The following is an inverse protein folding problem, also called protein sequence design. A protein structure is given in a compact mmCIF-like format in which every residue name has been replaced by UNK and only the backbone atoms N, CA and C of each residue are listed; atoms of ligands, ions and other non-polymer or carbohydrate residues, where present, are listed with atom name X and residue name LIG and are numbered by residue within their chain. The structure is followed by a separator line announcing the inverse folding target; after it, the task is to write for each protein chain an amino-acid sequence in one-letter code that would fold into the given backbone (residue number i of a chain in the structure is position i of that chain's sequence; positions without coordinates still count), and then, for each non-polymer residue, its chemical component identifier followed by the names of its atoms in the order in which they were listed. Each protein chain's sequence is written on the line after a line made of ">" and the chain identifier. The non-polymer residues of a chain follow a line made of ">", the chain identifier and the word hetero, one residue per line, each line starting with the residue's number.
data_IF_522958610680
#
_entry.id   IF_522958610680
#
_cell.length_a   1.000
_cell.length_b   1.000
_cell.length_c   1.000
_cell.angle_alpha   90.00
_cell.angle_beta   90.00
_cell.angle_gamma   90.00
#
_symmetry.space_group_name_H-M   'P 1'
#
loop_
_entity.id
_entity.type
_entity.pdbx_description
1 polymer ?
#
# COMPACT_ATOMS: atom_id res chain seq x y z
N UNK A 1 -11.57 15.75 24.89
CA UNK A 1 -10.95 15.07 25.48
C UNK A 1 -10.80 13.73 25.31
N UNK A 2 -11.80 12.91 25.26
CA UNK A 2 -11.93 11.27 25.08
C UNK A 2 -10.92 10.53 23.56
N UNK A 3 -10.97 11.54 22.46
CA UNK A 3 -10.27 11.43 21.35
C UNK A 3 -8.76 11.23 21.52
N UNK A 4 -8.11 12.24 22.36
CA UNK A 4 -6.67 12.49 22.42
C UNK A 4 -5.93 11.39 23.01
N UNK A 5 -6.53 11.13 24.46
CA UNK A 5 -6.31 10.11 25.39
C UNK A 5 -6.39 8.95 24.73
N UNK A 6 -7.50 8.87 23.60
CA UNK A 6 -7.54 7.08 23.34
C UNK A 6 -6.33 6.80 22.00
N UNK A 7 -6.16 7.90 21.13
CA UNK A 7 -4.83 8.15 20.07
C UNK A 7 -3.71 8.01 20.85
N UNK A 8 -3.50 8.54 22.01
CA UNK A 8 -2.23 8.22 22.80
C UNK A 8 -2.38 7.04 23.38
N UNK A 9 -3.24 6.02 23.67
CA UNK A 9 -3.40 4.97 24.53
C UNK A 9 -3.17 3.73 23.26
N UNK A 10 -3.88 4.29 22.47
CA UNK A 10 -3.24 3.60 20.78
C UNK A 10 -1.81 3.55 19.96
N UNK A 11 -1.40 4.63 20.16
CA UNK A 11 0.41 4.94 20.25
C UNK A 11 1.22 3.83 21.32
N UNK A 12 0.27 4.17 22.35
CA UNK A 12 1.44 3.38 23.19
C UNK A 12 0.98 1.84 23.39
N UNK A 13 -0.03 1.47 23.30
CA UNK A 13 -0.27 0.07 22.81
C UNK A 13 -0.20 -0.73 21.42
N UNK A 14 -0.08 -0.03 20.39
CA UNK A 14 0.33 -0.50 19.11
C UNK A 14 1.57 -0.66 18.91
N UNK A 15 2.28 0.78 19.20
CA UNK A 15 4.10 0.47 18.89
C UNK A 15 4.79 -0.77 19.57
N UNK A 16 4.81 -0.78 21.03
CA UNK A 16 4.74 -2.21 21.83
C UNK A 16 4.38 -3.20 21.12
N UNK A 17 3.37 -3.77 21.12
CA UNK A 17 2.78 -4.30 20.04
C UNK A 17 3.12 -5.33 18.89
N UNK A 18 3.63 -4.33 17.77
CA UNK A 18 4.14 -4.41 16.64
C UNK A 18 5.87 -5.01 16.91
N UNK A 19 6.27 -4.34 18.15
CA UNK A 19 7.53 -4.58 18.21
C UNK A 19 7.54 -6.36 19.14
N UNK A 20 6.49 -6.23 19.64
CA UNK A 20 6.42 -7.51 20.54
C UNK A 20 6.12 -8.78 19.41
N UNK A 21 5.15 -8.80 18.07
CA UNK A 21 5.22 -9.44 17.26
C UNK A 21 6.30 -9.17 16.42
N UNK A 22 7.65 -8.67 16.03
CA UNK A 22 8.45 -8.58 15.18
C UNK A 22 9.54 -9.33 16.38
N UNK A 23 9.83 -9.10 17.51
CA UNK A 23 10.73 -9.76 18.19
C UNK A 23 10.46 -10.91 18.93
N UNK A 24 9.62 -11.47 19.27
CA UNK A 24 8.99 -12.63 20.61
C UNK A 24 8.12 -13.63 19.22
N UNK A 25 7.74 -12.94 18.13
CA UNK A 25 7.06 -14.19 17.05
C UNK A 25 8.07 -14.16 15.92
N UNK A 26 9.10 -14.43 15.36
CA UNK A 26 9.74 -15.39 14.43
C UNK A 26 9.62 -16.60 13.94
N UNK A 27 8.20 -16.98 14.45
CA UNK A 27 7.45 -18.02 13.45
C UNK A 27 7.75 -17.98 11.82
N UNK A 28 8.28 -18.52 11.19
CA UNK A 28 8.14 -18.80 9.79
C UNK A 28 8.12 -17.63 9.16
N UNK A 29 9.20 -16.94 9.37
CA UNK A 29 9.82 -15.78 8.83
C UNK A 29 8.43 -14.72 8.92
N UNK A 30 8.40 -14.51 10.06
CA UNK A 30 7.35 -13.27 10.42
C UNK A 30 6.45 -12.94 9.29
N UNK A 31 5.75 -14.45 9.08
CA UNK A 31 4.98 -14.41 8.40
C UNK A 31 3.34 -13.93 8.78
N UNK A 32 3.19 -13.54 10.14
CA UNK A 32 2.26 -13.18 10.69
C UNK A 32 2.40 -11.26 10.74
N UNK A 33 3.44 -11.21 11.04
CA UNK A 33 3.73 -9.43 10.55
C UNK A 33 3.80 -9.31 9.44
N UNK A 34 3.62 -10.12 8.32
CA UNK A 34 3.59 -9.69 6.64
C UNK A 34 2.39 -9.52 6.50
N UNK A 35 1.28 -10.50 7.06
CA UNK A 35 -0.23 -10.69 7.01
C UNK A 35 -0.80 -9.49 7.54
N UNK A 36 -0.47 -8.64 8.86
CA UNK A 36 -0.75 -7.88 9.30
C UNK A 36 -0.53 -6.42 8.54
N UNK A 37 1.05 -6.87 8.11
CA UNK A 37 0.99 -5.29 6.73
C UNK A 37 -0.10 -5.91 5.69
N UNK A 38 0.24 -6.46 5.16
CA UNK A 38 -1.18 -6.90 4.66
C UNK A 38 -2.54 -6.13 4.20
N UNK A 39 -3.11 -6.59 5.39
CA UNK A 39 -4.48 -6.25 6.40
C UNK A 39 -4.47 -4.71 6.12
N UNK A 40 -3.43 -4.23 7.03
CA UNK A 40 -3.42 -2.60 6.95
C UNK A 40 -2.78 -2.28 5.44
N UNK A 41 -2.61 -2.46 4.91
CA UNK A 41 -2.30 -2.03 3.66
C UNK A 41 -3.52 -2.02 2.63
N UNK A 42 -4.62 -3.36 2.85
CA UNK A 42 -5.67 -2.94 2.66
C UNK A 42 -6.86 -2.24 3.07
N UNK A 43 -6.53 -2.16 4.70
CA UNK A 43 -7.54 -0.92 4.93
C UNK A 43 -7.05 0.30 4.24
N UNK A 44 -5.48 1.12 4.71
CA UNK A 44 -4.96 2.15 4.20
C UNK A 44 -5.20 2.57 2.29
N UNK A 45 -5.32 1.17 1.70
CA UNK A 45 -5.92 1.56 0.37
C UNK A 45 -7.12 2.21 -0.20
N UNK A 46 -7.96 1.03 0.69
CA UNK A 46 -9.84 1.49 0.34
C UNK A 46 -9.76 2.83 1.28
N UNK A 47 -9.30 3.47 2.20
CA UNK A 47 -9.28 4.53 2.53
C UNK A 47 -8.76 5.70 1.68
N UNK A 48 -7.94 5.46 1.62
CA UNK A 48 -7.23 6.32 0.62
C UNK A 48 -7.62 6.32 -0.82
N UNK A 49 -8.58 5.10 -1.19
CA UNK A 49 -9.14 5.41 -2.71
C UNK A 49 -10.49 5.65 -2.01
N UNK A 50 -10.98 5.71 -0.73
CA UNK A 50 -12.69 7.00 -0.65
C UNK A 50 -12.35 8.29 -0.95
N UNK A 51 -10.83 8.44 -0.30
CA UNK A 51 -10.40 9.85 0.05
C UNK A 51 -10.20 10.71 -1.73
N UNK A 52 -9.57 10.15 -2.66
CA UNK A 52 -9.34 10.20 -3.66
C UNK A 52 -10.65 10.63 -4.78
N UNK A 53 -11.52 9.35 -4.37
CA UNK A 53 -12.90 9.83 -4.91
C UNK A 53 -13.44 11.21 -4.60
N UNK A 54 -13.29 11.28 -3.26
CA UNK A 54 -14.00 12.80 -2.79
C UNK A 54 -13.17 14.07 -3.72
N UNK A 55 -11.90 13.56 -3.86
CA UNK A 55 -11.25 14.61 -4.85
C UNK A 55 -11.48 14.72 -6.46
N UNK A 56 -12.43 13.72 -7.07
CA UNK A 56 -13.33 13.31 -8.53
C UNK A 56 -12.01 12.48 -9.26
N UNK A 57 -10.84 11.70 -8.25
CA UNK A 57 -10.09 10.69 -8.67
C UNK A 57 -11.21 8.86 -8.65
N UNK A 58 -11.33 8.54 -9.54
CA UNK A 58 -11.83 7.74 -8.92
C UNK A 58 -11.47 6.31 -9.85
N UNK A 59 -10.84 5.50 -9.09
CA UNK A 59 -10.23 4.37 -9.62
C UNK A 59 -11.10 2.55 -9.42
N UNK A 60 -11.10 1.82 -9.75
CA UNK A 60 -11.99 0.55 -9.55
C UNK A 60 -11.44 0.60 -7.89
N UNK A 61 -12.35 -0.53 -7.29
CA UNK A 61 -11.74 -1.01 -6.16
C UNK A 61 -10.80 -2.05 -6.40
N UNK A 62 -10.72 -2.96 -7.25
CA UNK A 62 -9.86 -3.58 -7.46
C UNK A 62 -8.43 -3.04 -8.32
N UNK A 63 -8.56 -2.24 -8.60
CA UNK A 63 -7.05 -1.41 -9.25
C UNK A 63 -6.52 -0.83 -8.06
N UNK A 64 -7.48 0.33 -7.25
CA UNK A 64 -6.59 0.27 -5.93
C UNK A 64 -5.87 -0.45 -5.06
N UNK A 65 -6.84 -1.82 -5.08
CA UNK A 65 -6.05 -2.86 -4.36
C UNK A 65 -4.85 -3.62 -4.45
N UNK A 66 -4.99 -3.69 -6.30
CA UNK A 66 -3.86 -4.30 -6.80
C UNK A 66 -2.73 -3.18 -6.86
N UNK A 67 -2.82 -1.90 -6.69
CA UNK A 67 -1.63 -1.08 -6.54
C UNK A 67 -1.30 -1.00 -5.35
N UNK A 68 -2.12 -1.16 -4.12
CA UNK A 68 -1.62 -0.95 -2.91
C UNK A 68 -1.00 -2.01 -2.75
N UNK A 69 -1.50 -3.52 -2.62
CA UNK A 69 -1.41 -4.78 -2.20
C UNK A 69 0.15 -4.86 -2.37
N UNK A 70 0.32 -4.57 -3.97
CA UNK A 70 1.81 -5.54 -4.53
C UNK A 70 2.75 -5.23 -4.29
N UNK A 71 3.42 -4.37 -3.82
CA UNK A 71 4.65 -4.03 -3.14
C UNK A 71 4.34 -4.82 -1.82
N UNK A 72 3.64 -4.90 -0.89
CA UNK A 72 3.70 -5.51 0.39
C UNK A 72 3.53 -6.80 0.02
N UNK A 73 3.09 -7.53 -1.01
CA UNK A 73 2.84 -8.84 -1.16
C UNK A 73 4.42 -9.43 -1.97
N UNK A 74 5.03 -8.26 -2.80
CA UNK A 74 6.62 -8.76 -3.58
C UNK A 74 7.89 -8.81 -2.24
N UNK A 75 7.32 -7.77 -0.83
CA UNK A 75 8.78 -8.03 -0.24
C UNK A 75 8.19 -9.53 0.65
N UNK A 76 6.70 -10.02 1.13
CA UNK A 76 6.42 -10.53 1.55
C UNK A 76 7.02 -12.03 1.22
N UNK A 77 6.43 -12.04 0.06
CA UNK A 77 7.45 -13.12 -0.72
C UNK A 77 8.69 -13.70 -0.91
N UNK A 78 9.29 -12.59 -1.23
CA UNK A 78 10.61 -12.08 -1.31
C UNK A 78 11.54 -13.18 0.49
N UNK A 79 11.15 -12.35 1.21
CA UNK A 79 11.07 -12.33 2.97
C UNK A 79 10.53 -14.44 2.70
N UNK A 80 9.20 -14.45 2.51
CA UNK A 80 9.44 -15.88 2.94
C UNK A 80 10.19 -17.15 2.21
N UNK A 81 10.45 -17.63 1.01
CA UNK A 81 11.14 -17.98 0.22
C UNK A 81 12.22 -17.34 -0.11
N UNK A 82 13.11 -16.40 0.76
CA UNK A 82 13.87 -16.27 1.08
C UNK A 82 14.88 -16.29 -0.38
N UNK A 83 14.11 -15.19 -1.66
CA UNK A 83 14.80 -14.95 -2.48
C UNK A 83 16.58 -14.33 -2.58
N UNK A 84 17.11 -14.65 -3.05
CA UNK A 84 18.60 -13.89 -3.37
C UNK A 84 18.27 -12.68 -3.57
N UNK A 85 17.35 -12.14 -4.66
CA UNK A 85 17.04 -10.88 -5.55
C UNK A 85 16.11 -10.08 -4.90
N UNK A 86 15.62 -8.83 -4.02
CA UNK A 86 14.22 -8.79 -4.04
C UNK A 86 13.23 -7.95 -5.22
N UNK A 87 12.29 -8.57 -4.44
CA UNK A 87 11.47 -8.80 -5.82
C UNK A 87 10.67 -6.76 -6.05
N UNK A 88 11.14 -6.15 -5.20
CA UNK A 88 10.79 -4.78 -4.51
C UNK A 88 10.82 -3.98 -5.67
N UNK A 89 11.85 -4.13 -6.16
CA UNK A 89 12.73 -3.19 -7.50
C UNK A 89 11.69 -3.44 -8.61
N UNK A 90 11.56 -4.58 -9.23
CA UNK A 90 11.00 -5.20 -10.65
C UNK A 90 9.74 -4.82 -10.34
N UNK A 91 9.04 -5.10 -9.27
CA UNK A 91 7.62 -5.28 -9.17
C UNK A 91 7.05 -3.26 -8.87
N UNK A 92 8.11 -2.29 -8.07
CA UNK A 92 8.06 -0.78 -8.33
C UNK A 92 8.08 -0.34 -10.24
N UNK A 93 8.78 -0.99 -10.72
CA UNK A 93 8.86 -0.56 -12.06
C UNK A 93 7.48 -1.00 -12.73
N UNK A 94 6.81 -2.09 -12.72
CA UNK A 94 5.46 -2.93 -13.02
C UNK A 94 4.53 -1.90 -12.85
N UNK A 95 4.43 -1.35 -11.08
CA UNK A 95 3.77 -0.53 -10.81
C UNK A 95 3.64 0.91 -11.68
N UNK A 96 4.92 1.63 -11.65
CA UNK A 96 4.85 2.22 -12.50
C UNK A 96 4.39 1.77 -13.75
N UNK A 97 5.06 1.58 -14.51
CA UNK A 97 4.23 1.58 -16.22
C UNK A 97 2.74 1.18 -16.20
N UNK A 98 2.33 0.41 -15.00
CA UNK A 98 0.88 0.07 -14.93
C UNK A 98 0.25 1.48 -14.82
N UNK A 99 0.21 2.27 -13.70
CA UNK A 99 -0.27 3.81 -13.73
C UNK A 99 0.02 5.13 -14.69
N UNK A 100 1.08 4.80 -15.39
CA UNK A 100 1.53 5.55 -16.43
C UNK A 100 0.34 4.98 -17.84
N UNK A 101 0.46 3.76 -18.04
CA UNK A 101 -0.16 2.88 -19.21
C UNK A 101 -1.57 3.42 -18.97
N UNK A 102 -2.19 3.57 -18.20
CA UNK A 102 -3.54 3.49 -17.50
C UNK A 102 -4.05 4.76 -17.76
N UNK A 103 -2.89 5.89 -17.92
CA UNK A 103 -3.56 7.52 -18.38
C UNK A 103 -3.16 7.69 -19.78
N UNK A 104 -2.48 6.92 -20.49
CA UNK A 104 -1.75 7.06 -21.64
C UNK A 104 -3.17 6.62 -22.79
N UNK A 105 -3.66 6.00 -22.40
CA UNK A 105 -4.91 5.25 -23.11
C UNK A 105 -6.30 5.51 -22.40
N UNK A 106 -6.19 6.78 -23.12
CA UNK A 106 -8.15 7.47 -22.47
C UNK A 106 -8.81 6.87 -22.90
N UNK A 107 -10.25 6.90 -22.72
CA UNK A 107 -11.46 7.21 -24.04
C UNK A 107 -11.90 8.23 -24.45
N UNK A 108 -11.35 8.49 -25.87
CA UNK A 108 -11.91 9.68 -26.46
C UNK A 108 -12.21 10.83 -26.10
N UNK A 109 -12.08 11.62 -24.72
CA UNK A 109 -12.56 12.66 -24.29
C UNK A 109 -12.37 12.95 -22.70
N UNK A 110 -11.00 12.47 -22.24
CA UNK A 110 -10.44 12.94 -21.23
C UNK A 110 -9.11 14.08 -22.06
N UNK A 111 -9.47 15.52 -21.06
CA UNK A 111 -8.71 16.59 -21.22
C UNK A 111 -7.49 16.17 -19.97
N UNK A 112 -6.12 16.64 -20.71
CA UNK A 112 -4.71 16.50 -20.51
C UNK A 112 -4.56 16.32 -18.67
N UNK A 113 -5.44 17.50 -18.27
CA UNK A 113 -5.20 17.64 -16.95
C UNK A 113 -5.98 16.60 -15.92
N UNK A 114 -7.37 16.40 -16.66
CA UNK A 114 -7.19 15.12 -15.45
C UNK A 114 -6.31 13.44 -15.26
N UNK A 115 -5.75 13.40 -16.67
CA UNK A 115 -4.80 12.39 -16.80
C UNK A 115 -3.73 12.62 -15.62
N UNK A 116 -3.09 13.66 -15.59
CA UNK A 116 -1.89 14.28 -14.28
C UNK A 116 -2.87 13.61 -13.35
N UNK A 117 -3.71 14.22 -12.32
CA UNK A 117 -4.39 13.71 -11.71
C UNK A 117 -4.84 12.59 -11.20
N UNK A 118 -4.82 11.91 -12.37
CA UNK A 118 -5.17 10.45 -12.22
C UNK A 118 -3.59 9.35 -11.73
N UNK A 119 -2.61 9.73 -12.70
CA UNK A 119 -1.66 9.62 -12.52
C UNK A 119 -0.93 9.61 -11.07
N UNK A 120 -1.42 10.62 -10.61
CA UNK A 120 -0.88 11.47 -9.60
C UNK A 120 -1.71 10.61 -7.92
N UNK A 121 -3.05 10.64 -8.41
CA UNK A 121 -3.92 9.30 -7.15
C UNK A 121 -3.05 8.33 -7.48
N UNK A 122 -2.69 7.74 -8.84
CA UNK A 122 -2.54 6.41 -8.61
C UNK A 122 -1.23 6.70 -8.33
N UNK A 123 -0.21 6.78 -8.45
CA UNK A 123 1.21 7.09 -7.55
C UNK A 123 1.27 6.89 -5.93
N UNK A 124 0.17 8.13 -5.51
CA UNK A 124 0.27 8.38 -4.43
C UNK A 124 -1.02 6.81 -3.69
N UNK A 125 -1.87 6.20 -4.46
CA UNK A 125 -2.19 4.79 -3.83
C UNK A 125 -1.33 3.74 -4.21
N UNK A 126 -0.23 3.82 -4.79
CA UNK A 126 0.79 2.66 -4.93
C UNK A 126 2.14 3.26 -4.08
N UNK A 127 2.06 4.77 -3.52
CA UNK A 127 3.45 4.64 -2.49
C UNK A 127 2.82 4.97 -1.12
N UNK A 128 1.53 5.15 -0.81
CA UNK A 128 1.42 5.58 0.47
C UNK A 128 1.00 4.39 1.32
N UNK A 129 0.07 3.01 1.14
CA UNK A 129 -0.09 1.94 1.99
C UNK A 129 1.14 0.99 1.01
N UNK A 130 1.00 0.84 -0.19
CA UNK A 130 2.14 -0.08 -0.74
C UNK A 130 3.75 0.12 0.14
N UNK A 131 4.43 0.71 -0.57
CA UNK A 131 5.43 1.02 -0.64
C UNK A 131 6.01 1.18 1.16
N UNK A 132 5.15 2.14 2.01
CA UNK A 132 5.57 2.35 3.05
C UNK A 132 5.29 0.84 3.88
N UNK A 133 4.49 0.20 3.69
CA UNK A 133 4.14 -1.29 4.67
C UNK A 133 5.19 -2.35 4.00
N UNK A 134 5.73 -2.09 2.62
CA UNK A 134 6.64 -3.40 2.36
C UNK A 134 7.90 -2.95 2.89
N UNK A 135 8.30 -2.10 3.19
CA UNK A 135 9.24 -1.41 3.97
C UNK A 135 9.10 -1.88 4.97
N UNK A 136 8.49 -2.43 5.72
CA UNK A 136 8.64 -2.62 7.43
C UNK A 136 8.50 -3.94 7.22
N UNK A 137 8.36 -4.68 6.28
CA UNK A 137 8.67 -6.39 6.14
C UNK A 137 10.25 -6.47 5.60
#
# INVERSE_FOLDING_TARGET
>A
MKSAVSRLLLFFLAVPAILCLVIFLPFRNNLAFALLCLGFSCLGTLELSAMLKEKGIVFPVWYSLILGLMLVLASAVSLHFRLQRDLTGLVTVLGFIIILSGSIFPHKNNSFEKNIHDIGGGLLLFVYPGFFMAYLI
#
